data_IF_925251027907
#
_entry.id   IF_925251027907
#
_cell.length_a   1.000
_cell.length_b   1.000
_cell.length_c   1.000
_cell.angle_alpha   90.00
_cell.angle_beta   90.00
_cell.angle_gamma   90.00
#
_symmetry.space_group_name_H-M   'P 1'
#
loop_
_entity.id
_entity.type
_entity.pdbx_description
1 polymer ?
#
# COMPACT_ATOMS: atom_id res chain seq x y z
N UNK A 1 -2.20 -8.10 -3.39
CA UNK A 1 -1.12 -7.44 -2.68
C UNK A 1 0.48 -8.23 -3.39
N UNK A 2 1.27 -7.86 -3.36
CA UNK A 2 2.76 -8.18 -3.63
C UNK A 2 3.64 -8.34 -2.76
N UNK A 3 4.13 -9.88 -3.03
CA UNK A 3 4.73 -10.20 -2.04
C UNK A 3 6.14 -9.50 -2.41
N UNK A 4 6.72 -9.28 -1.03
CA UNK A 4 8.04 -8.46 -1.45
C UNK A 4 9.42 -9.42 -1.34
N UNK A 5 9.08 -10.26 -0.71
CA UNK A 5 10.44 -11.51 -0.90
C UNK A 5 10.65 -12.36 -1.63
N UNK A 6 9.24 -12.50 -2.79
CA UNK A 6 9.81 -12.72 -4.21
C UNK A 6 9.62 -11.71 -4.68
N UNK A 7 9.37 -10.80 -4.85
CA UNK A 7 9.35 -9.75 -5.78
C UNK A 7 11.00 -8.83 -6.22
N UNK A 8 11.26 -9.03 -7.04
CA UNK A 8 12.91 -8.17 -7.63
C UNK A 8 12.71 -7.38 -7.68
N UNK A 9 11.91 -5.99 -7.90
CA UNK A 9 11.56 -5.09 -7.87
C UNK A 9 11.96 -4.27 -9.51
N UNK A 10 11.76 -5.67 -10.65
CA UNK A 10 11.93 -5.22 -12.30
C UNK A 10 11.31 -4.02 -13.44
N UNK A 11 10.06 -3.99 -12.25
CA UNK A 11 9.35 -3.10 -13.17
C UNK A 11 8.12 -3.57 -13.77
N UNK A 12 8.41 -4.78 -14.74
CA UNK A 12 7.67 -5.11 -15.52
C UNK A 12 6.12 -5.27 -15.51
N UNK A 13 5.93 -5.22 -14.20
CA UNK A 13 4.33 -5.29 -13.92
C UNK A 13 4.04 -3.99 -14.26
N UNK A 14 4.43 -3.13 -13.85
CA UNK A 14 4.61 -1.40 -14.10
C UNK A 14 4.24 -1.13 -15.58
N UNK A 15 5.35 -1.88 -16.13
CA UNK A 15 5.30 -1.01 -17.87
C UNK A 15 4.09 -1.78 -18.66
N UNK A 16 3.42 -3.16 -18.13
CA UNK A 16 2.64 -3.55 -19.03
C UNK A 16 1.16 -3.49 -18.31
N UNK A 17 1.32 -2.36 -17.35
CA UNK A 17 -0.05 -2.02 -16.89
C UNK A 17 -1.00 -1.70 -17.91
N UNK A 18 -2.44 -1.68 -18.34
CA UNK A 18 -3.56 -1.10 -18.57
C UNK A 18 -3.84 0.24 -18.43
N UNK A 19 -3.97 -0.05 -16.77
CA UNK A 19 -4.89 0.61 -16.09
C UNK A 19 -4.09 2.08 -16.13
N UNK A 20 -4.32 3.55 -16.57
CA UNK A 20 -3.60 4.87 -16.19
C UNK A 20 -4.44 5.21 -14.93
N UNK A 21 -3.98 6.29 -14.31
CA UNK A 21 -4.55 7.23 -13.53
C UNK A 21 -4.14 8.34 -13.26
N UNK A 22 -4.66 9.17 -12.70
CA UNK A 22 -4.02 10.42 -12.22
C UNK A 22 -2.94 10.41 -10.96
N UNK A 23 -1.44 11.41 -11.18
CA UNK A 23 -0.24 10.69 -10.43
C UNK A 23 -0.74 11.70 -9.02
N UNK A 24 -1.41 11.73 -7.93
CA UNK A 24 -1.06 12.54 -6.72
C UNK A 24 -0.18 12.80 -6.46
N UNK A 25 1.11 12.34 -6.67
CA UNK A 25 2.46 12.68 -6.11
C UNK A 25 3.02 13.68 -7.17
N UNK A 26 2.46 14.03 -7.64
CA UNK A 26 2.81 15.62 -8.71
C UNK A 26 1.33 16.37 -8.81
N UNK A 27 0.65 16.31 -8.03
CA UNK A 27 -0.57 16.98 -8.09
C UNK A 27 -1.19 17.02 -9.56
N UNK A 28 -1.35 15.69 -10.00
CA UNK A 28 -2.04 15.65 -11.71
C UNK A 28 -1.30 15.78 -12.77
N UNK A 29 -0.28 16.05 -12.99
CA UNK A 29 0.49 16.76 -13.85
C UNK A 29 1.05 15.54 -14.46
N UNK A 30 0.83 14.39 -14.24
CA UNK A 30 1.29 13.17 -14.96
C UNK A 30 0.27 12.20 -15.28
N UNK A 31 0.08 11.16 -15.54
CA UNK A 31 -0.60 9.78 -15.42
C UNK A 31 0.47 8.36 -14.64
N UNK A 32 -0.02 8.20 -14.02
CA UNK A 32 0.64 7.05 -13.38
C UNK A 32 0.06 5.51 -13.55
N UNK A 33 0.50 4.59 -13.61
CA UNK A 33 -0.07 3.06 -13.55
C UNK A 33 -1.09 2.27 -12.24
N UNK A 34 -1.97 1.81 -12.65
CA UNK A 34 -2.49 1.68 -11.72
C UNK A 34 -1.82 0.28 -10.73
N UNK A 35 -0.47 0.02 -10.80
CA UNK A 35 0.62 -0.82 -10.56
C UNK A 35 1.67 0.08 -10.39
N UNK A 36 2.36 0.47 -9.41
CA UNK A 36 3.70 1.62 -9.94
C UNK A 36 4.48 1.82 -8.57
N UNK A 37 5.49 2.05 -8.67
CA UNK A 37 6.43 2.50 -7.37
C UNK A 37 6.41 4.09 -7.07
N UNK A 38 6.19 4.23 -5.89
CA UNK A 38 5.54 6.07 -5.01
C UNK A 38 6.92 6.54 -6.22
N UNK A 39 8.02 6.02 -6.16
CA UNK A 39 9.05 7.20 -6.53
C UNK A 39 9.96 6.25 -6.96
N UNK A 40 10.81 7.20 -7.86
CA UNK A 40 11.77 5.96 -8.34
C UNK A 40 13.07 5.89 -7.61
N UNK A 41 13.78 6.22 -6.13
CA UNK A 41 14.18 5.96 -5.35
C UNK A 41 13.68 5.36 -4.16
N UNK A 42 12.27 4.38 -4.37
CA UNK A 42 11.83 3.91 -3.27
C UNK A 42 12.75 2.86 -2.64
N UNK A 43 12.45 2.45 -1.10
CA UNK A 43 13.18 1.70 -0.21
C UNK A 43 12.42 0.95 0.36
N UNK A 44 11.88 -0.08 0.49
CA UNK A 44 12.32 -1.15 -0.79
C UNK A 44 11.84 -0.48 -2.15
N UNK A 45 12.79 -0.89 -3.05
CA UNK A 45 12.20 -0.54 -4.89
C UNK A 45 11.31 -1.38 -5.25
N UNK A 46 10.16 -1.06 -4.53
CA UNK A 46 9.08 -2.30 -5.02
C UNK A 46 7.34 -1.63 -5.58
N UNK A 47 7.00 -2.13 -6.22
CA UNK A 47 5.47 -1.72 -6.72
C UNK A 47 4.37 -2.03 -5.78
N UNK A 48 3.83 -0.56 -5.69
CA UNK A 48 2.03 -1.18 -5.29
C UNK A 48 1.10 -1.14 -5.92
N UNK A 49 -0.01 -1.92 -5.54
CA UNK A 49 -1.33 -1.64 -6.49
C UNK A 49 -2.20 -1.43 -5.46
N UNK A 50 -3.03 0.20 -6.54
CA UNK A 50 -3.99 0.91 -6.18
C UNK A 50 -5.29 0.12 -6.67
N UNK A 51 -5.70 -0.43 -5.25
CA UNK A 51 -7.06 -0.94 -5.35
C UNK A 51 -8.16 -0.31 -6.49
N UNK A 52 -8.12 1.20 -6.17
CA UNK A 52 -9.20 2.10 -6.96
C UNK A 52 -8.94 2.05 -8.81
N UNK A 53 -7.92 1.96 -9.05
CA UNK A 53 -7.32 1.87 -10.49
C UNK A 53 -6.95 0.79 -10.82
N UNK A 54 -7.09 -0.32 -10.40
CA UNK A 54 -7.13 -1.56 -10.82
C UNK A 54 -7.77 -2.01 -11.35
N UNK A 55 -8.04 -2.52 -12.63
CA UNK A 55 -9.08 -3.27 -13.61
C UNK A 55 -9.23 -4.99 -12.74
N UNK A 56 -8.57 -5.32 -12.19
CA UNK A 56 -8.47 -6.78 -11.91
C UNK A 56 -9.14 -6.65 -10.71
N UNK A 57 -9.19 -6.00 -9.53
CA UNK A 57 -9.54 -5.54 -8.37
C UNK A 57 -11.20 -5.15 -8.33
N UNK A 58 -11.20 -3.98 -9.33
CA UNK A 58 -12.78 -3.30 -9.43
C UNK A 58 -13.70 -3.88 -10.64
N UNK A 59 -13.04 -4.78 -11.67
CA UNK A 59 -13.97 -5.76 -12.25
C UNK A 59 -13.47 -6.87 -12.60
N UNK A 60 -12.50 -7.56 -11.89
CA UNK A 60 -12.33 -9.01 -12.48
C UNK A 60 -11.62 -8.87 -13.88
N UNK A 61 -11.37 -8.07 -14.67
CA UNK A 61 -11.14 -8.23 -16.54
C UNK A 61 -9.89 -8.11 -16.55
N UNK A 62 -8.88 -7.82 -15.93
CA UNK A 62 -7.63 -8.08 -15.94
C UNK A 62 -6.68 -8.83 -15.30
N UNK A 63 -5.14 -8.90 -15.39
CA UNK A 63 -4.49 -10.30 -14.75
C UNK A 63 -2.97 -9.82 -15.22
N UNK A 64 -2.93 -9.41 -16.10
CA UNK A 64 -1.52 -9.00 -16.74
C UNK A 64 -0.06 -8.24 -15.87
N UNK A 65 -0.33 -8.69 -14.95
CA UNK A 65 0.95 -7.73 -14.09
C UNK A 65 1.10 -9.39 -13.26
N UNK A 66 0.29 -10.40 -13.00
CA UNK A 66 0.56 -11.34 -11.89
C UNK A 66 0.70 -12.19 -13.75
N UNK A 67 0.21 -12.18 -14.84
CA UNK A 67 1.25 -13.01 -15.99
C UNK A 67 2.21 -12.96 -15.86
N UNK A 68 2.79 -11.91 -16.29
CA UNK A 68 4.37 -11.30 -16.55
C UNK A 68 5.01 -11.33 -15.35
N UNK A 69 4.58 -11.93 -13.98
CA UNK A 69 5.56 -11.54 -13.26
C UNK A 69 6.23 -12.52 -13.44
N UNK A 70 8.02 -13.02 -13.63
CA UNK A 70 8.88 -13.82 -13.31
C UNK A 70 8.98 -14.71 -12.09
N UNK A 71 8.58 -13.99 -11.00
CA UNK A 71 9.00 -14.50 -9.49
C UNK A 71 7.33 -14.84 -8.86
N UNK A 72 6.12 -14.54 -10.03
CA UNK A 72 5.19 -14.67 -9.00
C UNK A 72 4.46 -14.42 -7.92
N UNK A 73 5.52 -13.05 -8.12
CA UNK A 73 5.04 -12.34 -6.34
C UNK A 73 3.94 -11.34 -6.35
N UNK A 74 3.20 -11.43 -7.19
CA UNK A 74 1.81 -10.91 -7.51
C UNK A 74 0.35 -11.59 -7.15
N UNK A 75 -0.12 -11.10 -6.43
CA UNK A 75 -2.02 -11.95 -5.38
C UNK A 75 -2.93 -11.18 -5.51
N UNK A 76 -3.98 -11.86 -5.51
CA UNK A 76 -5.02 -11.19 -5.60
C UNK A 76 -6.23 -11.77 -4.94
N UNK A 77 -5.69 -12.88 -4.04
CA UNK A 77 -6.47 -13.57 -2.51
C UNK A 77 -6.03 -13.33 -1.55
N UNK A 78 -5.64 -11.94 -1.28
CA UNK A 78 -5.09 -10.96 0.05
C UNK A 78 -6.39 -10.78 0.66
N UNK A 79 -7.25 -10.88 1.85
CA UNK A 79 -7.68 -10.20 2.27
C UNK A 79 -7.02 -9.63 3.65
N UNK A 80 -8.36 -8.44 4.24
CA UNK A 80 -7.72 -7.32 5.02
C UNK A 80 -7.93 -8.26 6.43
N UNK A 81 -6.64 -8.55 7.06
CA UNK A 81 -6.86 -8.97 8.73
C UNK A 81 -6.81 -7.83 9.54
N UNK A 82 -7.65 -7.97 10.20
CA UNK A 82 -7.36 -6.83 11.71
C UNK A 82 -6.65 -7.88 12.93
N UNK A 83 -5.28 -6.67 13.28
CA UNK A 83 -4.46 -7.63 14.50
C UNK A 83 -4.76 -6.65 15.62
N UNK A 84 -5.33 -6.87 16.87
CA UNK A 84 -4.91 -6.31 17.98
C UNK A 84 -3.97 -6.43 18.73
N UNK A 85 -3.19 -5.57 18.57
CA UNK A 85 -2.18 -5.85 19.86
C UNK A 85 -1.57 -4.12 20.56
N UNK A 86 -0.70 -4.65 21.78
CA UNK A 86 -0.99 -3.82 22.75
C UNK A 86 0.69 -2.98 22.65
N UNK A 87 0.38 -1.68 22.71
CA UNK A 87 1.52 -1.15 22.55
C UNK A 87 1.63 -0.03 24.24
N UNK A 88 2.92 -0.02 24.34
CA UNK A 88 2.86 1.06 25.62
C UNK A 88 2.86 2.46 25.61
N UNK A 89 3.56 2.62 23.93
CA UNK A 89 3.15 4.38 23.76
C UNK A 89 2.76 4.09 22.35
N UNK A 90 1.88 5.45 21.53
CA UNK A 90 1.87 6.00 20.46
C UNK A 90 2.08 7.06 20.25
N UNK A 91 3.47 6.93 19.15
CA UNK A 91 3.82 8.86 18.84
C UNK A 91 2.99 8.87 17.38
N UNK A 92 1.99 10.07 17.48
CA UNK A 92 1.29 10.55 16.33
C UNK A 92 2.39 11.89 15.48
N UNK A 93 3.18 11.16 14.80
CA UNK A 93 3.93 12.37 13.91
C UNK A 93 2.77 12.58 12.71
N UNK A 94 2.40 13.87 12.38
CA UNK A 94 1.47 14.34 11.10
C UNK A 94 2.31 15.68 10.48
N UNK A 95 1.94 15.68 9.28
CA UNK A 95 2.12 16.56 8.64
C UNK A 95 0.70 17.82 8.82
N UNK A 96 1.52 18.76 8.62
CA UNK A 96 0.60 20.11 8.45
C UNK A 96 -0.62 20.18 7.78
N UNK A 97 -0.61 19.98 6.93
CA UNK A 97 -1.82 20.01 5.99
C UNK A 97 -3.30 19.50 6.21
N UNK A 98 -3.47 18.68 7.33
CA UNK A 98 -4.38 17.60 7.61
C UNK A 98 -5.35 18.66 8.76
N UNK A 99 -5.78 19.95 8.80
CA UNK A 99 -6.70 20.59 9.59
C UNK A 99 -7.87 19.83 10.40
N UNK A 100 -8.52 18.80 9.60
CA UNK A 100 -9.39 17.85 10.36
C UNK A 100 -8.92 16.57 10.50
N UNK A 101 -8.44 16.71 12.09
CA UNK A 101 -8.70 15.52 12.82
C UNK A 101 -9.90 16.30 13.58
N UNK A 102 -10.95 15.16 13.37
CA UNK A 102 -11.89 15.17 14.03
C UNK A 102 -11.63 14.82 15.44
N UNK A 103 -11.90 15.21 16.37
CA UNK A 103 -11.19 14.65 17.79
C UNK A 103 -12.07 13.92 18.15
N UNK A 104 -11.38 12.46 17.45
CA UNK A 104 -11.40 11.26 18.23
C UNK A 104 -12.06 11.01 19.18
N UNK A 105 -13.40 10.42 19.49
CA UNK A 105 -13.62 10.30 20.78
C UNK A 105 -12.30 9.55 21.45
N UNK A 106 -12.36 9.74 22.84
CA UNK A 106 -11.45 9.15 23.83
C UNK A 106 -11.90 7.75 23.42
N UNK A 107 -10.96 6.38 23.10
CA UNK A 107 -11.20 4.82 23.50
C UNK A 107 -11.51 4.93 25.06
N UNK A 108 -12.17 4.07 25.34
CA UNK A 108 -12.78 3.56 26.81
C UNK A 108 -10.85 3.04 26.71
N UNK A 109 -9.90 3.19 27.69
CA UNK A 109 -8.67 1.96 27.99
C UNK A 109 -8.44 0.62 27.15
N UNK A 110 -7.51 1.59 26.45
CA UNK A 110 -6.21 0.50 25.43
C UNK A 110 -6.56 -0.45 24.40
N UNK A 111 -7.80 0.01 23.77
CA UNK A 111 -8.36 -0.54 22.14
C UNK A 111 -7.81 0.47 20.82
N UNK A 112 -6.71 0.45 20.62
CA UNK A 112 -7.05 1.25 19.27
C UNK A 112 -6.98 0.45 17.86
N UNK A 113 -8.08 0.87 17.34
CA UNK A 113 -8.32 -0.36 15.76
C UNK A 113 -7.95 0.87 14.49
N UNK A 114 -6.70 0.46 14.18
CA UNK A 114 -5.97 0.63 13.09
C UNK A 114 -6.82 0.33 11.86
N UNK A 115 -7.09 1.15 11.03
CA UNK A 115 -7.93 1.15 9.76
C UNK A 115 -6.30 0.69 8.65
N UNK A 116 -7.05 -0.05 7.71
CA UNK A 116 -5.93 -1.41 6.70
C UNK A 116 -5.40 -0.03 6.05
N UNK A 117 -5.27 1.51 5.94
CA UNK A 117 -4.65 2.18 5.11
C UNK A 117 -3.35 2.87 5.71
N UNK A 118 -3.77 2.54 7.72
CA UNK A 118 -1.84 3.25 7.97
C UNK A 118 -0.90 1.81 8.42
N UNK A 119 -1.65 0.70 8.01
CA UNK A 119 -0.69 -0.56 7.74
C UNK A 119 0.72 -0.53 7.10
N UNK A 120 0.68 0.45 6.15
CA UNK A 120 1.68 -0.35 5.22
C UNK A 120 2.73 0.73 6.05
N UNK A 121 2.85 1.91 6.76
CA UNK A 121 3.96 2.71 7.22
C UNK A 121 4.44 1.36 8.56
N UNK A 122 3.24 1.20 9.21
CA UNK A 122 4.08 0.19 10.54
C UNK A 122 4.42 -1.15 10.07
N UNK A 123 3.82 -1.75 9.00
CA UNK A 123 4.47 -3.50 9.06
C UNK A 123 6.04 -3.50 8.79
N UNK A 124 6.73 -2.30 9.13
CA UNK A 124 8.16 -2.25 8.72
C UNK A 124 9.21 -2.12 10.27
N UNK A 125 8.18 -1.41 11.18
CA UNK A 125 8.69 -1.09 12.39
C UNK A 125 8.93 -1.80 13.38
N UNK A 126 8.42 -2.80 13.37
CA UNK A 126 8.32 -3.92 14.32
C UNK A 126 8.82 -5.73 13.42
N UNK A 127 9.85 -5.50 13.44
CA UNK A 127 10.68 -6.96 13.86
C UNK A 127 10.71 -7.30 15.37
N UNK A 128 10.79 -8.24 15.75
CA UNK A 128 10.89 -8.73 17.18
C UNK A 128 12.48 -8.89 17.18
N UNK A 129 13.10 -8.14 17.87
CA UNK A 129 14.92 -8.56 17.98
C UNK A 129 15.07 -9.74 18.90
N UNK A 130 15.66 -10.57 18.61
CA UNK A 130 16.13 -11.80 19.23
C UNK A 130 16.51 -11.77 20.72
#
# INVERSE_FOLDING_TARGET
>A
YIDYDLCTGCGACETKCPSKTTNEFDEGLSLRKAIYKPFAQAVPSKPTIDPNSCRKLTEDKCGVCAKICPTGAIRYDDTDRTTTETFGAIILAKDHRNHQVRRLPRPPQGRFLLQPRMLHVFRKACTPIP
#
